data_IF_643616311196
#
_entry.id   IF_643616311196
#
_cell.length_a   1.000
_cell.length_b   1.000
_cell.length_c   1.000
_cell.angle_alpha   90.00
_cell.angle_beta   90.00
_cell.angle_gamma   90.00
#
_symmetry.space_group_name_H-M   'P 1'
#
loop_
_entity.id
_entity.type
_entity.pdbx_description
1 polymer ?
#
# COMPACT_ATOMS: atom_id res chain seq x y z
N UNK A 1 10.69 -10.41 1.18
CA UNK A 1 11.42 -9.20 0.87
C UNK A 1 12.62 -9.38 2.54
N UNK A 2 13.35 -9.12 2.55
CA UNK A 2 14.20 -8.42 3.93
C UNK A 2 13.38 -7.73 5.11
N UNK A 3 13.23 -8.10 6.20
CA UNK A 3 12.22 -7.76 6.77
C UNK A 3 10.78 -7.35 6.77
N UNK A 4 10.55 -7.84 5.99
CA UNK A 4 8.77 -8.12 5.57
C UNK A 4 8.58 -10.00 5.81
N UNK A 5 7.49 -9.68 6.91
CA UNK A 5 6.79 -11.20 7.07
C UNK A 5 5.35 -11.00 7.31
N UNK A 6 4.79 -12.28 6.46
CA UNK A 6 3.57 -12.72 6.72
C UNK A 6 2.77 -13.70 7.94
N UNK A 7 1.97 -13.58 8.15
CA UNK A 7 1.04 -14.44 9.25
C UNK A 7 -0.09 -14.63 8.50
N UNK A 8 0.06 -16.21 8.82
CA UNK A 8 -1.50 -16.53 8.19
C UNK A 8 -2.41 -17.17 9.14
N UNK A 9 -3.44 -17.28 9.10
CA UNK A 9 -4.02 -18.59 9.61
C UNK A 9 -4.28 -20.24 8.87
N UNK A 10 -4.90 -21.05 9.60
CA UNK A 10 -4.48 -22.06 9.32
C UNK A 10 -5.13 -22.64 7.64
N UNK A 11 -5.90 -22.01 7.28
CA UNK A 11 -6.17 -22.28 5.87
C UNK A 11 -4.75 -21.37 4.96
N UNK A 12 -4.15 -20.65 5.24
CA UNK A 12 -3.21 -19.92 4.52
C UNK A 12 -3.62 -18.65 4.28
N UNK A 13 -4.77 -18.18 4.31
CA UNK A 13 -5.11 -17.01 4.62
C UNK A 13 -4.38 -16.06 5.12
N UNK A 14 -3.34 -15.07 4.42
CA UNK A 14 -3.07 -13.85 5.05
C UNK A 14 -3.69 -12.77 6.19
N UNK A 15 -3.87 -12.59 7.53
CA UNK A 15 -4.26 -12.23 8.27
C UNK A 15 -3.59 -10.72 8.52
N UNK A 16 -1.98 -10.86 8.61
CA UNK A 16 -1.10 -9.71 9.02
C UNK A 16 0.35 -9.91 8.45
N UNK A 17 0.25 -8.71 8.44
CA UNK A 17 1.80 -8.46 7.80
C UNK A 17 2.77 -7.75 8.46
N UNK A 18 3.97 -8.12 8.81
CA UNK A 18 4.60 -7.68 9.46
C UNK A 18 6.09 -6.69 9.33
N UNK A 19 6.83 -5.57 9.64
CA UNK A 19 7.40 -4.93 8.45
C UNK A 19 8.17 -4.67 10.29
N UNK A 20 9.86 -4.80 9.72
CA UNK A 20 10.84 -4.51 10.55
C UNK A 20 11.06 -3.24 9.84
N UNK A 21 11.23 -1.95 11.14
CA UNK A 21 11.52 -0.80 11.03
C UNK A 21 13.03 -0.34 10.61
N UNK A 22 13.91 -1.30 11.05
CA UNK A 22 15.38 -1.02 10.38
C UNK A 22 15.66 -1.52 9.31
N UNK A 23 14.58 -1.99 8.49
CA UNK A 23 13.99 -2.49 6.75
C UNK A 23 13.98 -1.31 6.35
N UNK A 24 13.14 -0.22 6.63
CA UNK A 24 12.88 0.95 5.90
C UNK A 24 13.96 1.64 5.59
N UNK A 25 14.99 1.76 6.87
CA UNK A 25 15.84 2.79 6.91
C UNK A 25 17.53 1.81 5.61
N UNK A 26 17.23 0.59 5.11
CA UNK A 26 18.33 -0.28 4.66
C UNK A 26 17.80 -0.61 3.33
N UNK A 27 16.18 -0.57 2.88
CA UNK A 27 15.51 -0.93 1.65
C UNK A 27 14.50 -0.07 1.51
N UNK A 28 14.64 0.83 1.85
CA UNK A 28 13.77 2.47 1.82
C UNK A 28 12.93 2.13 0.36
N UNK A 29 13.38 1.58 -0.91
CA UNK A 29 12.88 1.91 -1.64
C UNK A 29 12.03 1.22 -2.27
N UNK A 30 12.35 -0.56 -1.64
CA UNK A 30 11.85 -2.03 -2.16
C UNK A 30 10.80 -1.48 -1.14
N UNK A 31 10.69 -1.12 0.18
CA UNK A 31 9.52 -1.09 0.84
C UNK A 31 8.60 0.08 0.25
N UNK A 32 9.03 1.00 -0.35
CA UNK A 32 7.92 1.93 -1.21
C UNK A 32 7.28 1.61 -1.84
N UNK A 33 7.96 0.43 -2.68
CA UNK A 33 7.45 0.15 -4.33
C UNK A 33 6.02 -0.99 -3.63
N UNK A 34 6.47 -1.82 -2.57
CA UNK A 34 5.31 -2.27 -1.78
C UNK A 34 4.69 -1.77 -0.97
N UNK A 35 4.87 -0.83 -0.47
CA UNK A 35 3.34 -0.10 0.01
C UNK A 35 2.60 0.51 -0.85
N UNK A 36 2.71 1.06 -2.37
CA UNK A 36 2.60 1.59 -3.40
C UNK A 36 1.56 0.30 -3.96
N UNK A 37 2.00 -1.15 -4.25
CA UNK A 37 1.21 -1.82 -4.83
C UNK A 37 0.16 -2.48 -3.39
N UNK A 38 0.72 -2.41 -2.30
CA UNK A 38 -0.89 -2.86 -1.17
C UNK A 38 -1.81 -1.57 -0.99
N UNK A 39 -1.36 -0.02 -1.27
CA UNK A 39 -2.69 0.87 -1.91
C UNK A 39 -3.19 0.60 -2.94
N UNK A 40 -2.60 0.12 -4.34
CA UNK A 40 -3.38 0.38 -5.54
C UNK A 40 -4.38 -0.83 -5.04
N UNK A 41 -3.88 -2.15 -4.61
CA UNK A 41 -5.22 -3.12 -4.88
C UNK A 41 -6.23 -3.25 -3.68
N UNK A 42 -5.75 -2.33 -2.61
CA UNK A 42 -7.06 -1.70 -1.18
C UNK A 42 -7.74 -1.18 -2.44
N UNK A 43 -7.42 -0.51 -3.22
CA UNK A 43 -8.04 0.76 -4.03
C UNK A 43 -8.76 0.23 -5.28
N UNK A 44 -8.64 -0.95 -5.91
CA UNK A 44 -8.86 -1.45 -7.03
C UNK A 44 -10.72 -1.95 -6.89
N UNK A 45 -11.06 -1.83 -6.15
CA UNK A 45 -12.61 -1.44 -6.13
C UNK A 45 -13.51 -0.05 -6.08
N UNK A 46 -12.36 0.80 -5.90
CA UNK A 46 -12.86 2.07 -5.86
C UNK A 46 -13.69 2.97 -6.81
N UNK A 47 -14.58 3.45 -6.62
CA UNK A 47 -15.25 4.35 -7.55
C UNK A 47 -14.08 4.85 -8.28
N UNK A 48 -13.72 4.96 -9.47
CA UNK A 48 -12.92 6.05 -10.58
C UNK A 48 -13.79 6.98 -11.00
N UNK A 49 -12.90 8.71 -10.89
CA UNK A 49 -13.29 9.41 -11.19
C UNK A 49 -13.28 10.10 -12.77
N UNK A 50 -13.56 10.94 -12.36
CA UNK A 50 -12.90 11.63 -14.12
C UNK A 50 -12.04 12.19 -13.61
N UNK A 51 -10.59 12.59 -15.06
CA UNK A 51 -9.70 13.72 -14.49
C UNK A 51 -9.83 14.68 -14.19
N UNK A 52 -10.89 15.03 -15.16
CA UNK A 52 -11.81 16.83 -14.45
C UNK A 52 -11.75 16.79 -13.63
N UNK A 53 -13.00 15.80 -12.54
CA UNK A 53 -13.00 15.88 -11.35
C UNK A 53 -11.93 15.91 -10.60
N UNK A 54 -11.27 14.90 -10.49
CA UNK A 54 -10.05 15.19 -9.43
C UNK A 54 -9.16 16.24 -9.87
N UNK A 55 -9.03 16.87 -10.86
CA UNK A 55 -8.04 17.82 -10.52
C UNK A 55 -8.84 19.17 -9.98
N UNK A 56 -10.11 18.97 -10.14
CA UNK A 56 -10.95 19.91 -9.75
C UNK A 56 -10.97 19.88 -8.03
N UNK A 57 -11.36 18.78 -7.91
CA UNK A 57 -11.06 18.20 -6.02
C UNK A 57 -9.82 19.00 -5.30
N UNK A 58 -8.66 18.41 -6.23
CA UNK A 58 -7.22 19.18 -5.21
C UNK A 58 -7.13 20.52 -5.43
N UNK A 59 -7.64 21.13 -6.19
CA UNK A 59 -7.91 22.66 -5.92
C UNK A 59 -8.95 23.70 -5.46
N UNK A 60 -9.66 22.50 -4.93
CA UNK A 60 -10.14 23.08 -3.67
C UNK A 60 -10.57 22.51 -2.19
N UNK A 61 -9.43 21.55 -2.09
CA UNK A 61 -8.98 21.11 -1.01
C UNK A 61 -7.87 21.99 0.17
N UNK A 62 -7.32 22.69 -0.56
CA UNK A 62 -6.34 23.97 -0.46
C UNK A 62 -6.42 25.17 -0.33
#
# INVERSE_FOLDING_TARGET
MKGISYITNDANNRKLLAIDLKAFKKHSGEIHEFIDVLVADSRKNDESVSWEDAKFSIRNDL
#
